data_IF_678414346541
#
_entry.id   IF_678414346541
#
_cell.length_a   1.000
_cell.length_b   1.000
_cell.length_c   1.000
_cell.angle_alpha   90.00
_cell.angle_beta   90.00
_cell.angle_gamma   90.00
#
_symmetry.space_group_name_H-M   'P 1'
#
loop_
_entity.id
_entity.type
_entity.pdbx_description
1 polymer ?
#
# COMPACT_ATOMS: atom_id res chain seq x y z
N UNK A 1 -10.24 -28.92 16.42
CA UNK A 1 -8.78 -28.72 17.16
C UNK A 1 -7.71 -29.42 16.87
N UNK A 2 -7.87 -31.07 17.34
CA UNK A 2 -6.28 -31.91 17.60
C UNK A 2 -5.75 -31.80 16.59
N UNK A 3 -6.67 -32.52 15.18
CA UNK A 3 -6.06 -32.35 13.77
C UNK A 3 -5.43 -31.47 13.27
N UNK A 4 -5.86 -30.04 13.52
CA UNK A 4 -5.45 -28.74 13.16
C UNK A 4 -4.38 -28.25 13.82
N UNK A 5 -4.22 -28.63 15.07
CA UNK A 5 -2.76 -28.22 15.67
C UNK A 5 -2.30 -28.93 15.01
N UNK A 6 -1.95 -30.50 14.80
CA UNK A 6 -0.92 -31.16 13.90
C UNK A 6 -0.70 -31.08 13.07
N UNK A 7 -1.78 -30.76 12.05
CA UNK A 7 -1.16 -29.72 10.83
C UNK A 7 -0.36 -28.90 10.86
N UNK A 8 -0.95 -27.86 11.72
CA UNK A 8 -0.13 -26.39 11.54
C UNK A 8 1.41 -26.96 12.78
N UNK A 9 1.68 -27.83 13.48
CA UNK A 9 2.70 -28.27 14.43
C UNK A 9 3.55 -29.12 13.00
N UNK A 10 3.22 -29.93 12.05
CA UNK A 10 3.73 -30.56 10.85
C UNK A 10 4.41 -29.21 9.70
N UNK A 11 3.66 -28.32 9.47
CA UNK A 11 4.05 -27.23 8.48
C UNK A 11 5.51 -25.99 9.30
N UNK A 12 5.46 -26.14 10.29
CA UNK A 12 6.30 -25.28 10.64
C UNK A 12 8.08 -25.59 11.58
N UNK A 13 8.87 -24.39 11.21
CA UNK A 13 10.14 -25.06 11.59
C UNK A 13 10.36 -24.78 13.80
N UNK A 14 11.23 -25.46 13.41
CA UNK A 14 11.19 -25.21 15.29
C UNK A 14 11.61 -23.82 15.83
N UNK A 15 11.55 -22.84 15.05
CA UNK A 15 11.53 -21.52 16.21
C UNK A 15 10.15 -21.49 16.19
N UNK A 16 9.42 -21.66 15.50
CA UNK A 16 8.23 -21.11 15.51
C UNK A 16 7.51 -21.91 16.18
N UNK A 17 7.73 -23.27 16.29
CA UNK A 17 7.40 -24.60 17.20
C UNK A 17 7.00 -23.47 18.87
N UNK A 18 8.64 -23.02 18.80
CA UNK A 18 8.31 -22.60 20.48
C UNK A 18 8.01 -21.11 20.82
N UNK A 19 7.31 -20.44 19.84
CA UNK A 19 6.61 -19.62 19.69
C UNK A 19 4.70 -19.83 20.27
N UNK A 20 4.20 -20.93 19.54
CA UNK A 20 3.18 -21.67 19.48
C UNK A 20 2.89 -22.90 20.26
N UNK A 21 3.90 -23.36 21.17
CA UNK A 21 3.51 -25.12 21.60
C UNK A 21 3.49 -24.51 22.81
N UNK A 22 2.98 -23.33 23.74
CA UNK A 22 2.26 -23.12 24.94
C UNK A 22 0.45 -22.87 24.63
N UNK A 23 -0.04 -22.56 22.99
CA UNK A 23 -1.40 -22.33 22.48
C UNK A 23 -2.16 -23.55 22.78
N UNK A 24 -3.01 -23.08 23.50
CA UNK A 24 -4.44 -23.92 24.21
C UNK A 24 -5.17 -24.20 22.76
N UNK A 25 -5.32 -24.09 21.86
CA UNK A 25 -5.96 -24.29 20.92
C UNK A 25 -5.22 -24.14 19.48
N UNK A 26 -5.94 -24.70 18.26
CA UNK A 26 -5.27 -24.28 16.84
C UNK A 26 -5.31 -22.95 16.21
N UNK A 27 -6.57 -22.23 16.99
CA UNK A 27 -6.41 -21.26 16.74
C UNK A 27 -5.62 -20.19 17.42
N UNK A 28 -5.62 -20.13 18.25
CA UNK A 28 -4.76 -19.33 19.41
C UNK A 28 -3.21 -19.75 18.88
N UNK A 29 -2.60 -21.08 18.20
CA UNK A 29 -1.78 -21.02 17.04
C UNK A 29 -1.20 -20.57 16.15
N UNK A 30 -3.06 -20.18 15.40
CA UNK A 30 -3.05 -19.07 14.21
C UNK A 30 -2.62 -17.96 14.11
N UNK A 31 -3.59 -17.39 14.92
CA UNK A 31 -3.75 -16.13 15.65
C UNK A 31 -1.69 -15.42 15.76
N UNK A 32 -0.99 -16.77 16.79
CA UNK A 32 0.28 -16.04 17.35
C UNK A 32 1.06 -16.36 15.80
N UNK A 33 0.83 -16.85 14.82
CA UNK A 33 1.70 -17.17 13.49
C UNK A 33 1.26 -16.24 12.56
N UNK A 34 0.13 -15.60 12.60
CA UNK A 34 -0.60 -14.23 11.76
C UNK A 34 0.25 -13.34 12.26
N UNK A 35 0.07 -12.73 13.44
CA UNK A 35 0.90 -11.90 14.18
C UNK A 35 2.60 -11.68 14.13
N UNK A 36 2.98 -12.98 14.13
CA UNK A 36 4.41 -12.96 13.86
C UNK A 36 4.89 -12.79 12.95
N UNK A 37 3.84 -13.17 11.35
CA UNK A 37 4.45 -12.92 10.16
C UNK A 37 3.33 -11.80 9.36
N UNK A 38 2.13 -11.28 9.40
CA UNK A 38 1.63 -10.27 8.62
C UNK A 38 1.67 -9.32 9.97
N UNK A 39 2.05 -8.94 11.11
CA UNK A 39 1.91 -8.28 12.12
C UNK A 39 0.53 -7.92 13.29
N UNK A 40 -0.16 -7.51 13.83
CA UNK A 40 -1.15 -7.36 14.46
C UNK A 40 -2.27 -6.36 13.08
N UNK A 41 -3.85 -6.64 12.95
CA UNK A 41 -4.59 -6.12 12.44
C UNK A 41 -4.52 -4.62 13.04
N UNK A 42 -4.64 -4.26 13.95
CA UNK A 42 -4.13 -2.70 14.89
C UNK A 42 -3.03 -2.17 14.05
N UNK A 43 -1.84 -2.68 13.80
CA UNK A 43 -0.47 -2.34 13.43
C UNK A 43 -0.63 -2.02 11.67
N UNK A 44 -1.34 -3.24 11.19
CA UNK A 44 -1.94 -3.11 9.58
C UNK A 44 -2.98 -1.70 9.30
N UNK A 45 -3.99 -1.67 10.31
CA UNK A 45 -4.61 -0.27 10.01
C UNK A 45 -4.12 1.31 10.33
N UNK A 46 -2.86 0.85 11.09
CA UNK A 46 -2.05 2.07 11.52
C UNK A 46 -1.36 2.82 10.21
N UNK A 47 -0.91 1.96 9.73
CA UNK A 47 -0.05 2.15 8.79
C UNK A 47 -0.65 2.49 7.11
N UNK A 48 -1.68 1.62 7.31
CA UNK A 48 -3.11 1.95 6.12
C UNK A 48 -3.38 4.06 6.44
N UNK A 49 -3.74 3.97 7.46
CA UNK A 49 -3.60 5.55 8.01
C UNK A 49 -2.63 6.30 7.45
N UNK A 50 -1.53 5.92 8.08
CA UNK A 50 -0.67 6.77 7.65
C UNK A 50 0.04 7.16 6.26
N UNK A 51 -0.12 5.93 5.39
CA UNK A 51 0.33 6.15 4.23
C UNK A 51 -1.20 6.72 3.35
N UNK A 52 -2.29 6.68 3.98
CA UNK A 52 -3.23 7.36 2.75
C UNK A 52 -2.83 9.26 3.69
N UNK A 53 -2.96 9.32 4.73
CA UNK A 53 -2.35 10.55 5.05
C UNK A 53 -1.13 10.92 4.10
N UNK A 54 -0.66 10.56 3.59
CA UNK A 54 0.72 10.61 2.92
C UNK A 54 0.36 11.16 1.85
N UNK A 55 -0.36 10.20 0.92
CA UNK A 55 -1.29 10.46 -0.40
C UNK A 55 -1.92 11.32 -0.02
N UNK A 56 -3.02 11.68 1.09
CA UNK A 56 -3.80 13.48 0.60
C UNK A 56 -2.46 13.85 0.59
N UNK A 57 -1.73 14.25 1.70
CA UNK A 57 -0.95 15.21 1.69
C UNK A 57 0.32 15.51 0.07
N UNK A 58 0.45 14.26 -0.24
CA UNK A 58 1.22 14.79 -1.48
C UNK A 58 1.72 15.61 -2.35
N UNK A 59 2.68 16.35 -2.26
CA UNK A 59 2.50 17.14 -2.91
C UNK A 59 4.32 17.02 -3.81
N UNK A 60 4.33 17.87 -5.33
CA UNK A 60 5.51 17.73 -5.47
C UNK A 60 6.51 18.98 -4.76
N UNK A 61 7.65 18.13 -4.47
CA UNK A 61 8.49 19.12 -3.35
C UNK A 61 9.45 20.53 -4.21
N UNK A 62 9.96 21.36 -3.85
CA UNK A 62 10.48 22.69 -4.05
C UNK A 62 11.60 22.58 -5.38
N UNK A 63 12.48 21.72 -5.14
CA UNK A 63 13.41 21.06 -5.59
C UNK A 63 14.02 19.68 -6.38
N UNK A 64 12.35 18.99 -6.53
CA UNK A 64 12.03 17.74 -7.28
C UNK A 64 11.72 17.72 -8.19
N UNK A 65 13.04 16.63 -8.94
CA UNK A 65 12.36 16.22 -10.67
C UNK A 65 11.09 16.04 -11.00
N UNK A 66 10.13 15.12 -11.92
CA UNK A 66 8.99 14.68 -12.39
C UNK A 66 9.25 13.40 -11.80
N UNK A 67 10.25 12.58 -11.94
CA UNK A 67 10.61 11.37 -12.37
C UNK A 67 10.60 10.85 -10.82
N UNK A 68 11.80 11.35 -9.84
CA UNK A 68 11.57 11.26 -8.18
C UNK A 68 10.26 11.45 -7.84
N UNK A 69 9.44 12.49 -8.00
CA UNK A 69 8.18 12.97 -7.68
C UNK A 69 7.28 11.76 -7.99
N UNK A 70 7.49 10.89 -8.68
CA UNK A 70 6.66 9.80 -9.06
C UNK A 70 6.85 8.35 -8.70
N UNK A 71 8.52 8.66 -8.83
CA UNK A 71 8.91 7.64 -8.11
C UNK A 71 8.27 7.83 -6.42
N UNK A 72 8.61 8.54 -5.56
CA UNK A 72 7.96 8.71 -4.25
C UNK A 72 6.11 8.47 -4.28
N UNK A 73 5.52 8.65 -5.46
CA UNK A 73 3.73 8.53 -5.47
C UNK A 73 3.65 6.77 -5.77
N UNK A 74 4.67 6.39 -6.65
CA UNK A 74 4.26 4.71 -6.54
C UNK A 74 4.81 4.09 -6.10
N UNK A 75 5.57 4.63 -4.55
CA UNK A 75 5.70 3.95 -3.57
C UNK A 75 4.86 3.99 -2.74
N UNK A 76 3.94 5.03 -2.25
CA UNK A 76 2.86 5.09 -1.60
C UNK A 76 2.16 3.88 -2.04
N UNK A 77 1.32 4.45 -3.54
CA UNK A 77 0.34 3.52 -4.17
C UNK A 77 0.67 2.06 -3.96
N UNK A 78 2.07 1.24 -4.11
CA UNK A 78 2.63 -0.24 -3.68
C UNK A 78 2.73 -0.33 -2.43
N UNK A 79 2.65 0.41 -1.41
CA UNK A 79 2.70 0.25 -0.57
C UNK A 79 1.28 -0.13 0.13
N UNK A 80 -0.05 0.84 -0.16
CA UNK A 80 -1.16 0.82 0.36
C UNK A 80 -1.41 -0.45 -0.77
N UNK A 81 -1.62 -0.76 -1.85
CA UNK A 81 -1.94 -1.78 -2.88
C UNK A 81 -1.31 -3.35 -1.92
N UNK A 82 -0.19 -3.35 -1.81
CA UNK A 82 -0.03 -4.26 -0.40
C UNK A 82 -0.42 -4.47 0.90
N UNK A 83 -1.51 -3.25 1.56
CA UNK A 83 -2.30 -3.65 2.29
C UNK A 83 -3.62 -4.10 2.21
N UNK A 84 -3.68 -3.82 0.73
CA UNK A 84 -5.36 -4.19 0.35
C UNK A 84 -6.12 -2.91 0.40
N UNK A 85 -5.49 -1.66 -0.02
CA UNK A 85 -6.11 -0.70 -0.23
C UNK A 85 -5.40 -0.08 -1.80
N UNK A 86 -6.25 0.12 -2.77
CA UNK A 86 -6.17 -0.01 -3.90
C UNK A 86 -7.04 1.97 -4.56
N UNK A 87 -6.04 2.39 -5.49
CA UNK A 87 -6.64 3.20 -6.35
C UNK A 87 -6.59 2.89 -7.66
N UNK A 88 -7.78 3.37 -8.55
CA UNK A 88 -7.74 3.22 -10.00
C UNK A 88 -6.88 4.32 -10.77
N UNK A 89 -6.66 3.73 -12.02
CA UNK A 89 -5.68 4.27 -12.66
C UNK A 89 -5.84 5.90 -12.55
N UNK A 90 -7.67 5.92 -13.15
CA UNK A 90 -7.77 7.48 -13.15
C UNK A 90 -7.58 8.24 -11.64
N UNK A 91 -8.11 7.97 -10.49
CA UNK A 91 -7.50 8.28 -9.36
C UNK A 91 -6.62 8.94 -9.24
N UNK A 92 -5.44 7.57 -9.58
CA UNK A 92 -3.90 8.26 -9.64
C UNK A 92 -3.80 9.14 -10.67
N UNK A 93 -4.15 9.16 -11.76
CA UNK A 93 -3.62 10.51 -12.81
C UNK A 93 -3.93 11.67 -12.21
N UNK A 94 -5.31 12.40 -12.05
CA UNK A 94 -6.04 13.00 -11.43
C UNK A 94 -4.96 13.36 -10.18
N UNK A 95 -4.48 12.75 -9.13
CA UNK A 95 -4.08 12.85 -8.02
C UNK A 95 -2.62 13.54 -8.38
N UNK A 96 -2.30 12.60 -8.87
CA UNK A 96 -0.49 13.73 -9.54
C UNK A 96 -0.48 14.62 -10.43
N UNK A 97 -1.74 15.09 -11.54
CA UNK A 97 -1.82 16.59 -12.13
C UNK A 97 -2.32 17.47 -10.49
N UNK A 98 -2.79 17.24 -9.40
CA UNK A 98 -3.41 18.52 -8.57
C UNK A 98 -2.21 18.92 -7.94
N UNK A 99 -1.21 17.41 -7.81
CA UNK A 99 0.21 17.82 -6.87
C UNK A 99 1.30 18.31 -7.50
N UNK A 100 1.26 18.76 -9.51
CA UNK A 100 1.86 19.16 -9.65
C UNK A 100 2.46 20.77 -9.44
N UNK A 101 3.19 21.61 -9.81
CA UNK A 101 2.92 23.24 -9.38
C UNK A 101 2.37 23.75 -10.28
N UNK A 102 2.28 24.89 -9.67
CA UNK A 102 1.47 26.04 -10.20
C UNK A 102 1.87 26.75 -11.77
N UNK A 103 3.23 26.01 -12.03
CA UNK A 103 3.80 26.47 -13.31
C UNK A 103 3.28 25.07 -14.42
N UNK A 104 2.73 24.32 -13.85
CA UNK A 104 2.45 23.16 -15.14
C UNK A 104 1.18 23.21 -15.32
N UNK A 105 0.32 24.19 -14.70
CA UNK A 105 -1.48 24.46 -14.83
C UNK A 105 -1.63 24.68 -16.40
N UNK A 106 -1.45 25.12 -17.38
CA UNK A 106 -1.55 25.44 -18.81
C UNK A 106 -1.47 23.94 -19.16
N UNK A 107 -0.05 22.86 -18.68
CA UNK A 107 -0.24 21.43 -19.65
C UNK A 107 -1.67 20.84 -18.48
N UNK A 108 -1.23 20.53 -17.52
CA UNK A 108 -2.40 20.05 -16.96
C UNK A 108 -3.70 20.38 -17.88
N UNK A 109 -4.12 21.55 -17.52
CA UNK A 109 -5.59 22.42 -18.42
C UNK A 109 -5.63 21.30 -19.89
N UNK A 110 -4.79 21.68 -20.54
CA UNK A 110 -4.60 20.46 -22.16
C UNK A 110 -4.87 19.16 -22.23
N UNK A 111 -4.02 18.85 -20.72
CA UNK A 111 -3.96 17.37 -20.20
C UNK A 111 -5.82 16.93 -20.68
N UNK A 112 -6.49 17.48 -19.49
CA UNK A 112 -7.37 17.68 -19.18
C UNK A 112 -8.24 17.45 -19.96
N UNK A 113 -8.76 18.32 -21.00
CA UNK A 113 -9.38 19.11 -22.08
C UNK A 113 -9.56 17.71 -23.36
N UNK A 114 -8.03 17.54 -23.38
CA UNK A 114 -7.58 16.37 -24.72
C UNK A 114 -7.65 15.24 -24.48
N UNK A 115 -7.88 14.99 -22.94
CA UNK A 115 -7.62 13.02 -23.07
C UNK A 115 -8.80 12.55 -21.72
N UNK A 116 -9.12 11.69 -22.25
CA UNK A 116 -10.22 10.84 -20.89
C UNK A 116 -9.24 10.42 -20.02
N UNK A 117 -9.23 10.95 -18.93
CA UNK A 117 -8.49 10.55 -17.63
C UNK A 117 -8.79 8.78 -17.06
N UNK A 118 -10.07 8.59 -17.22
CA UNK A 118 -10.19 7.01 -17.07
C UNK A 118 -9.24 6.11 -17.66
N UNK A 119 -9.02 6.71 -19.11
CA UNK A 119 -8.08 5.50 -20.00
C UNK A 119 -6.69 6.12 -19.81
N UNK A 120 -6.40 7.27 -19.02
CA UNK A 120 -5.08 7.80 -19.92
C UNK A 120 -4.01 6.79 -18.77
N UNK A 121 -2.87 6.42 -19.54
CA UNK A 121 -1.70 5.45 -19.15
C UNK A 121 -1.23 6.42 -17.44
N UNK A 122 -0.70 6.08 -17.07
CA UNK A 122 -0.03 7.00 -15.78
C UNK A 122 1.57 7.18 -16.10
N UNK A 123 1.96 6.36 -17.25
CA UNK A 123 3.00 6.04 -17.59
C UNK A 123 3.51 7.59 -18.21
N UNK A 124 2.14 7.77 -19.17
CA UNK A 124 2.14 8.54 -20.78
C UNK A 124 2.48 10.16 -19.32
N UNK A 125 2.52 10.49 -18.65
CA UNK A 125 2.56 11.94 -17.69
C UNK A 125 3.97 12.26 -17.87
N UNK A 126 4.77 11.42 -17.64
CA UNK A 126 6.23 11.05 -17.63
C UNK A 126 6.89 11.52 -19.30
#
# INVERSE_FOLDING_TARGET
NAKAKHIIICAINSNDFNRISSCISAKEMWDKLEVTYEGTNQVKKAKIIMLVHEYEMFTMNENEDIKSMFSRFTNIINALQALGKTYSNSEMVRKILRCLPRSWMPKVTAIEEAKNLDVFPLEDLL
#
